data_IF_965945799881
#
_entry.id   IF_965945799881
#
_cell.length_a   1.000
_cell.length_b   1.000
_cell.length_c   1.000
_cell.angle_alpha   90.00
_cell.angle_beta   90.00
_cell.angle_gamma   90.00
#
_symmetry.space_group_name_H-M   'P 1'
#
loop_
_entity.id
_entity.type
_entity.pdbx_description
1 polymer ?
#
# COMPACT_ATOMS: atom_id res chain seq x y z
N UNK A 1 6.02 1.26 4.52
CA UNK A 1 5.69 2.66 5.80
C UNK A 1 5.03 2.02 7.14
N UNK A 2 5.39 2.27 8.30
CA UNK A 2 4.87 1.43 9.43
C UNK A 2 4.35 2.93 10.34
N UNK A 3 3.66 2.15 11.10
CA UNK A 3 2.56 3.20 12.36
C UNK A 3 2.64 2.69 12.96
N UNK A 4 2.19 3.39 14.43
CA UNK A 4 2.03 2.61 15.74
C UNK A 4 1.53 3.86 16.65
N UNK A 5 0.33 3.15 17.61
CA UNK A 5 0.51 4.02 18.44
C UNK A 5 0.45 2.97 19.88
N UNK A 6 0.80 3.42 20.84
CA UNK A 6 0.91 2.57 22.11
C UNK A 6 1.88 1.35 21.46
N UNK A 7 1.39 0.16 22.06
CA UNK A 7 2.17 -1.22 21.59
C UNK A 7 1.29 -1.75 20.31
N UNK A 8 0.64 -0.85 19.95
CA UNK A 8 0.04 -1.19 18.65
C UNK A 8 0.86 -0.66 17.40
N UNK A 9 1.05 -1.88 16.27
CA UNK A 9 1.80 -1.51 15.11
C UNK A 9 1.23 -2.42 13.78
N UNK A 10 1.36 -1.25 12.97
CA UNK A 10 1.09 -2.06 11.30
C UNK A 10 2.19 -1.36 10.43
N UNK A 11 2.31 -2.41 9.17
CA UNK A 11 2.99 -2.01 8.09
C UNK A 11 4.40 -2.19 8.18
N UNK A 12 5.50 -2.16 7.32
CA UNK A 12 6.93 -2.61 7.52
C UNK A 12 7.47 -1.69 7.30
N UNK A 13 9.27 -1.30 7.35
CA UNK A 13 10.06 -0.38 6.85
C UNK A 13 11.20 -1.88 5.76
N UNK A 14 11.75 -2.90 7.01
CA UNK A 14 12.76 -3.37 6.04
C UNK A 14 12.50 -4.92 6.91
N UNK A 15 11.75 -5.37 7.23
CA UNK A 15 11.59 -6.89 7.98
C UNK A 15 12.43 -7.16 8.69
N UNK A 16 12.64 -6.01 10.25
CA UNK A 16 13.50 -6.71 10.81
C UNK A 16 13.94 -6.68 12.24
N UNK A 17 15.50 -6.47 12.56
CA UNK A 17 15.54 -5.89 13.67
C UNK A 17 15.82 -3.93 13.65
N UNK A 18 15.40 -3.44 12.16
CA UNK A 18 15.41 -2.20 12.50
C UNK A 18 14.04 -2.08 12.80
N UNK A 19 12.89 -2.41 12.64
CA UNK A 19 11.37 -2.03 12.95
C UNK A 19 11.82 -2.20 14.53
N UNK A 20 11.99 -2.78 14.99
CA UNK A 20 12.43 -3.39 17.14
C UNK A 20 13.16 -2.17 17.46
N UNK A 21 14.00 -1.95 16.98
CA UNK A 21 15.04 -0.64 17.06
C UNK A 21 14.57 0.65 17.06
N UNK A 22 13.72 0.62 16.09
CA UNK A 22 13.22 2.43 15.84
C UNK A 22 11.71 2.24 17.03
N UNK A 23 10.75 0.95 16.98
CA UNK A 23 10.01 0.84 17.71
C UNK A 23 10.17 0.93 19.11
N UNK A 24 11.29 0.50 19.97
CA UNK A 24 12.35 0.39 21.30
C UNK A 24 12.25 2.21 21.52
N UNK A 25 13.06 3.01 20.63
CA UNK A 25 13.38 4.24 20.73
C UNK A 25 12.37 5.40 20.39
N UNK A 26 11.19 5.14 19.98
CA UNK A 26 10.18 5.64 20.33
C UNK A 26 9.43 5.67 21.56
N UNK A 27 8.91 3.90 21.48
CA UNK A 27 8.86 3.97 23.41
C UNK A 27 9.42 4.48 24.39
N UNK A 28 10.60 4.43 24.52
CA UNK A 28 11.46 5.16 25.41
C UNK A 28 11.71 6.58 25.32
N UNK A 29 10.84 7.06 24.44
CA UNK A 29 10.85 8.41 23.92
C UNK A 29 12.56 8.96 23.95
N UNK A 30 13.43 8.29 23.15
CA UNK A 30 14.73 8.63 22.82
C UNK A 30 14.78 9.19 21.47
N UNK A 31 13.76 9.20 20.53
CA UNK A 31 13.47 10.13 19.47
C UNK A 31 12.34 11.11 20.06
N UNK A 32 12.51 12.43 19.89
CA UNK A 32 11.38 13.13 19.48
C UNK A 32 10.79 13.52 18.48
N UNK A 33 9.82 12.73 18.06
CA UNK A 33 8.74 12.96 17.52
C UNK A 33 7.86 14.38 17.14
N UNK A 34 8.05 15.06 17.72
CA UNK A 34 7.79 16.24 18.08
C UNK A 34 7.21 17.42 16.68
N UNK A 35 8.38 16.72 15.86
CA UNK A 35 8.82 17.47 14.19
C UNK A 35 9.13 15.79 13.43
N UNK A 36 9.26 16.43 12.77
CA UNK A 36 9.43 15.39 11.37
C UNK A 36 11.47 14.64 11.72
N UNK A 37 11.82 13.83 11.85
CA UNK A 37 12.95 13.78 12.07
C UNK A 37 13.18 12.48 11.17
N UNK A 38 14.86 12.88 10.74
CA UNK A 38 15.26 11.93 9.31
C UNK A 38 16.37 11.33 10.34
N UNK A 39 16.02 9.65 10.48
CA UNK A 39 16.98 8.43 10.97
C UNK A 39 17.61 8.05 9.80
N UNK A 40 18.83 7.86 10.05
CA UNK A 40 19.57 7.03 9.22
C UNK A 40 20.41 5.55 10.38
N UNK A 41 19.71 4.55 9.12
CA UNK A 41 20.09 3.28 9.82
C UNK A 41 21.02 2.74 8.84
N UNK A 42 22.41 2.11 9.62
CA UNK A 42 23.47 1.49 8.19
C UNK A 42 24.92 2.50 7.91
N UNK A 43 25.04 2.99 9.05
CA UNK A 43 25.63 4.16 9.26
C UNK A 43 27.42 3.41 9.08
N UNK A 44 27.08 2.63 10.26
CA UNK A 44 28.77 2.21 10.75
C UNK A 44 28.77 0.06 10.35
N UNK A 45 30.01 -0.03 10.30
CA UNK A 45 29.85 -1.86 10.54
C UNK A 45 29.31 -2.55 11.69
N UNK A 46 29.26 -2.22 12.49
CA UNK A 46 29.06 -2.50 14.06
C UNK A 46 27.33 -2.68 13.94
N UNK A 47 26.78 -1.29 13.39
CA UNK A 47 25.56 -1.19 13.65
C UNK A 47 24.59 -2.11 12.52
N UNK A 48 25.08 -2.52 11.25
CA UNK A 48 24.99 -3.36 10.33
C UNK A 48 24.91 -4.82 10.93
N UNK A 49 26.08 -5.24 11.27
CA UNK A 49 25.93 -6.31 12.36
C UNK A 49 25.40 -6.28 13.20
N UNK A 50 24.63 -5.72 13.96
CA UNK A 50 23.76 -5.15 14.87
C UNK A 50 22.46 -5.87 14.92
N UNK A 51 22.36 -5.08 13.36
CA UNK A 51 20.66 -4.71 13.01
C UNK A 51 20.67 -5.53 12.11
N UNK A 52 21.46 -6.34 11.68
CA UNK A 52 21.28 -7.63 10.20
C UNK A 52 21.09 -7.10 9.38
N UNK A 53 22.10 -6.10 8.84
CA UNK A 53 21.80 -5.58 7.73
C UNK A 53 23.25 -5.98 6.48
N UNK A 54 23.36 -7.44 5.69
CA UNK A 54 24.41 -7.57 5.42
C UNK A 54 24.91 -7.05 4.24
N UNK A 55 23.85 -6.30 3.71
CA UNK A 55 24.29 -5.75 2.40
C UNK A 55 24.89 -4.19 2.33
N UNK A 56 25.21 -3.50 3.76
CA UNK A 56 25.96 -2.58 3.97
C UNK A 56 24.94 -1.73 3.48
N UNK A 57 23.38 -1.11 3.24
CA UNK A 57 22.96 -0.60 2.83
C UNK A 57 22.37 0.20 3.64
N UNK A 58 22.22 1.67 3.87
CA UNK A 58 21.80 2.91 4.10
C UNK A 58 19.99 3.14 4.06
N UNK A 59 19.63 3.10 5.50
CA UNK A 59 18.22 3.87 5.58
C UNK A 59 17.74 4.58 6.15
N UNK A 60 17.01 5.22 5.12
CA UNK A 60 16.91 6.64 5.34
C UNK A 60 15.29 6.93 6.14
N UNK A 61 14.76 7.08 7.31
CA UNK A 61 13.20 7.13 7.40
C UNK A 61 12.74 8.25 8.42
N UNK A 62 11.73 8.71 7.58
CA UNK A 62 11.66 9.69 8.38
C UNK A 62 10.71 9.39 9.47
N UNK A 63 10.49 9.92 10.77
CA UNK A 63 9.50 9.66 11.45
C UNK A 63 8.81 11.26 12.06
N UNK A 64 7.48 11.03 11.71
CA UNK A 64 6.49 11.93 11.81
C UNK A 64 5.66 11.30 13.48
N UNK A 65 5.09 12.56 14.00
CA UNK A 65 3.98 12.36 15.17
C UNK A 65 2.47 12.84 14.22
N UNK A 66 1.81 12.29 14.22
CA UNK A 66 0.54 12.29 13.66
C UNK A 66 -0.42 12.93 15.38
N UNK A 67 -0.98 13.98 15.10
CA UNK A 67 -2.04 14.34 16.59
C UNK A 67 -3.27 14.28 15.72
N UNK A 68 -4.48 14.42 16.43
CA UNK A 68 -5.74 14.24 15.36
C UNK A 68 -6.11 15.53 14.95
N UNK A 69 -5.32 16.81 15.54
CA UNK A 69 -5.66 18.43 14.64
C UNK A 69 -4.71 18.16 12.77
N UNK A 70 -3.75 16.64 13.33
CA UNK A 70 -3.07 16.66 12.17
C UNK A 70 -3.46 15.44 10.92
N UNK A 71 -4.40 15.36 11.38
CA UNK A 71 -5.04 13.74 10.80
C UNK A 71 -6.09 13.97 9.43
N UNK A 72 -6.53 15.09 9.28
CA UNK A 72 -6.98 15.33 7.97
C UNK A 72 -6.87 15.02 6.29
N UNK A 73 -5.47 15.13 6.46
CA UNK A 73 -5.02 14.17 5.19
C UNK A 73 -4.97 13.10 5.40
N UNK A 74 -5.39 12.52 6.09
CA UNK A 74 -5.00 11.09 6.44
C UNK A 74 -6.36 10.26 5.92
N UNK A 75 -7.32 11.64 6.34
CA UNK A 75 -9.04 10.92 5.87
C UNK A 75 -8.47 10.86 4.32
N UNK A 76 -8.89 12.16 4.17
CA UNK A 76 -8.44 12.86 2.33
C UNK A 76 -7.95 12.04 1.76
N UNK A 77 -6.39 10.89 1.70
CA UNK A 77 -5.74 10.36 1.35
C UNK A 77 -6.53 8.74 1.03
N UNK A 78 -7.07 8.80 2.70
CA UNK A 78 -7.75 7.25 2.45
C UNK A 78 -9.02 6.79 1.82
N UNK A 79 -9.82 8.30 1.58
CA UNK A 79 -11.38 8.54 0.96
C UNK A 79 -10.53 8.65 -0.73
N UNK A 80 -9.78 9.58 -0.62
CA UNK A 80 -9.48 9.26 -2.63
C UNK A 80 -8.77 7.99 -2.92
N UNK A 81 -7.87 7.07 -2.13
CA UNK A 81 -7.34 5.76 -2.21
C UNK A 81 -8.61 4.82 -2.45
N UNK A 82 -9.95 4.66 -1.25
CA UNK A 82 -10.71 3.91 -1.43
C UNK A 82 -11.90 3.92 -2.95
N UNK A 83 -11.74 5.47 -3.42
CA UNK A 83 -12.20 6.07 -4.87
C UNK A 83 -11.10 5.73 -6.18
N UNK A 84 -10.46 5.01 -5.52
CA UNK A 84 -8.97 4.78 -6.71
C UNK A 84 -8.29 5.36 -7.12
N UNK A 85 -7.91 6.82 -6.53
CA UNK A 85 -7.55 8.10 -7.10
C UNK A 85 -6.08 8.10 -6.62
N UNK A 86 -5.14 8.77 -7.29
CA UNK A 86 -3.54 8.56 -6.72
C UNK A 86 -3.83 10.04 -5.86
N UNK A 87 -3.05 10.34 -5.19
CA UNK A 87 -2.52 11.23 -4.25
C UNK A 87 -1.35 11.67 -4.19
N UNK A 88 -0.83 12.92 -3.65
CA UNK A 88 1.07 12.87 -3.48
C UNK A 88 0.88 14.22 -2.00
N UNK A 89 1.40 13.41 -1.28
CA UNK A 89 1.30 13.89 -0.16
C UNK A 89 3.16 14.74 0.52
N UNK A 90 3.16 15.88 0.76
CA UNK A 90 3.93 16.78 0.54
C UNK A 90 3.90 17.18 2.36
N UNK A 91 4.89 16.37 2.88
CA UNK A 91 5.33 17.28 4.52
C UNK A 91 6.69 17.97 4.53
N UNK A 92 6.43 19.03 5.60
CA UNK A 92 7.36 20.52 5.23
C UNK A 92 8.10 19.67 6.55
N UNK A 93 9.72 19.93 6.51
CA UNK A 93 10.39 19.39 7.27
C UNK A 93 11.44 19.60 8.52
N UNK A 94 10.63 20.94 8.44
CA UNK A 94 10.91 21.75 9.61
C UNK A 94 9.53 22.50 10.33
N UNK A 95 8.01 22.30 10.27
CA UNK A 95 7.35 23.00 10.84
C UNK A 95 6.28 21.12 11.27
N UNK A 96 6.40 20.31 10.31
CA UNK A 96 5.52 18.74 10.46
C UNK A 96 4.43 19.07 9.74
N UNK A 97 3.97 20.03 9.24
CA UNK A 97 2.63 20.15 8.23
C UNK A 97 2.44 19.40 6.64
N UNK A 98 1.85 18.68 6.81
CA UNK A 98 1.32 17.63 5.94
C UNK A 98 0.52 18.07 5.52
N UNK A 99 0.08 18.33 3.62
CA UNK A 99 -0.65 18.94 2.68
C UNK A 99 -1.04 17.23 2.03
N UNK A 100 -2.03 17.01 1.14
CA UNK A 100 -2.39 15.92 0.35
C UNK A 100 -3.38 16.67 -0.54
N UNK A 101 -2.83 16.27 -1.85
CA UNK A 101 -3.44 16.40 -3.04
C UNK A 101 -3.88 15.44 -4.32
N UNK A 102 -4.39 15.29 -5.18
CA UNK A 102 -4.81 14.57 -6.29
C UNK A 102 -3.48 14.60 -6.91
N UNK A 103 -3.24 13.28 -7.49
CA UNK A 103 -2.13 13.08 -8.38
C UNK A 103 -2.92 12.48 -9.47
N UNK A 104 -2.43 13.41 -10.78
CA UNK A 104 -3.13 12.96 -12.16
C UNK A 104 -2.19 11.78 -12.65
N UNK A 105 -0.27 12.19 -12.44
CA UNK A 105 0.28 11.02 -12.93
C UNK A 105 1.19 10.55 -11.37
N UNK A 106 2.18 9.32 -11.83
CA UNK A 106 3.02 8.78 -10.78
C UNK A 106 3.96 9.76 -10.29
N UNK A 107 3.81 9.98 -8.86
CA UNK A 107 4.71 11.28 -8.37
C UNK A 107 5.69 10.21 -7.25
N UNK A 108 7.03 9.93 -7.49
CA UNK A 108 8.14 9.19 -7.27
C UNK A 108 8.39 9.53 -5.53
N UNK A 109 9.27 8.83 -4.56
CA UNK A 109 9.54 9.44 -3.35
C UNK A 109 10.82 10.47 -3.77
N UNK A 110 10.41 11.52 -3.35
CA UNK A 110 11.49 12.30 -3.09
C UNK A 110 11.67 13.27 -1.48
N UNK A 111 12.67 13.56 -1.48
CA UNK A 111 13.47 14.24 -0.12
C UNK A 111 14.31 15.02 -0.98
N UNK A 112 14.50 16.30 -0.49
CA UNK A 112 15.00 17.73 -0.36
C UNK A 112 15.33 18.12 1.34
N UNK A 113 15.99 19.09 1.46
CA UNK A 113 16.42 19.97 2.70
C UNK A 113 15.34 19.97 3.82
N UNK A 114 14.08 20.81 2.92
CA UNK A 114 12.83 20.87 3.24
C UNK A 114 11.65 20.25 3.47
N UNK A 115 11.55 19.45 2.41
CA UNK A 115 10.42 18.67 1.96
C UNK A 115 10.46 17.45 1.91
N UNK A 116 9.46 16.24 2.25
CA UNK A 116 9.36 15.38 1.53
C UNK A 116 7.84 15.01 0.96
N UNK A 117 8.26 14.81 -0.66
CA UNK A 117 7.04 14.45 -1.44
C UNK A 117 6.77 12.69 -1.54
N UNK A 118 5.43 12.35 -1.19
CA UNK A 118 5.15 11.02 -1.56
C UNK A 118 4.18 10.56 -2.55
N UNK A 119 4.40 9.76 -3.18
CA UNK A 119 3.06 9.23 -4.28
C UNK A 119 2.29 8.21 -3.68
N UNK A 120 1.25 8.39 -3.13
CA UNK A 120 0.41 7.19 -2.67
C UNK A 120 -0.84 7.05 -3.27
N UNK A 121 -0.55 5.77 -3.80
CA UNK A 121 -2.11 5.55 -5.06
C UNK A 121 -3.12 4.16 -4.70
N UNK A 122 -4.07 3.90 -5.11
CA UNK A 122 -4.75 2.52 -4.75
C UNK A 122 -4.08 0.99 -5.04
N UNK A 123 -4.39 0.08 -4.32
CA UNK A 123 -3.81 -1.03 -4.25
C UNK A 123 -3.98 -0.92 -5.88
N UNK A 124 -3.06 -2.34 -6.44
CA UNK A 124 -3.55 -3.32 -7.98
C UNK A 124 -4.72 -3.88 -7.60
N UNK A 125 -5.59 -3.83 -8.69
CA UNK A 125 -7.13 -4.32 -9.14
C UNK A 125 -6.45 -5.22 -9.60
N UNK A 126 -6.73 -6.46 -9.77
CA UNK A 126 -6.98 -8.20 -10.80
C UNK A 126 -8.16 -8.28 -10.99
N UNK A 127 -8.72 -8.27 -12.54
CA UNK A 127 -9.71 -8.60 -12.31
C UNK A 127 -9.43 -9.96 -13.49
N UNK A 128 -10.59 -11.11 -13.12
CA UNK A 128 -10.20 -12.39 -13.25
C UNK A 128 -11.70 -12.54 -14.19
N UNK A 129 -11.89 -12.94 -15.49
CA UNK A 129 -12.19 -13.35 -16.32
C UNK A 129 -12.92 -14.63 -16.41
N UNK A 130 -14.02 -15.45 -16.07
CA UNK A 130 -14.27 -16.84 -15.90
C UNK A 130 -13.57 -17.35 -14.46
N UNK A 131 -14.33 -17.92 -13.68
CA UNK A 131 -14.47 -18.01 -11.89
C UNK A 131 -14.31 -20.08 -12.15
N UNK A 132 -13.81 -20.63 -12.95
CA UNK A 132 -13.17 -21.71 -12.90
C UNK A 132 -11.67 -22.07 -11.29
N UNK A 133 -11.48 -23.12 -12.24
CA UNK A 133 -10.16 -23.35 -10.98
C UNK A 133 -9.24 -22.57 -11.37
N UNK A 134 -8.63 -22.26 -12.07
CA UNK A 134 -7.55 -21.66 -12.66
C UNK A 134 -7.67 -20.26 -11.82
N UNK A 135 -9.08 -19.39 -12.02
CA UNK A 135 -9.22 -18.16 -11.12
C UNK A 135 -9.14 -18.53 -9.60
N UNK A 136 -9.77 -19.57 -9.12
CA UNK A 136 -9.57 -19.70 -7.38
C UNK A 136 -8.00 -19.65 -7.13
N UNK A 137 -7.04 -20.53 -8.10
CA UNK A 137 -5.71 -20.45 -7.49
C UNK A 137 -4.91 -18.90 -7.80
N UNK A 138 -5.48 -18.74 -9.25
CA UNK A 138 -4.67 -17.22 -9.30
C UNK A 138 -5.20 -15.93 -8.52
N UNK A 139 -6.28 -16.44 -8.28
CA UNK A 139 -6.84 -15.44 -6.76
C UNK A 139 -6.16 -15.38 -5.46
N UNK A 140 -5.91 -16.73 -5.19
CA UNK A 140 -4.86 -17.02 -4.17
C UNK A 140 -3.77 -16.11 -3.66
N UNK A 141 -2.87 -16.13 -5.10
CA UNK A 141 -1.86 -15.77 -5.09
C UNK A 141 -1.72 -14.13 -5.21
N UNK A 142 -2.67 -13.48 -5.85
CA UNK A 142 -3.07 -12.53 -6.34
C UNK A 142 -3.04 -11.57 -4.86
N UNK A 143 -3.76 -12.40 -4.14
CA UNK A 143 -4.00 -11.58 -3.01
C UNK A 143 -2.82 -11.87 -1.84
N UNK A 144 -2.05 -13.02 -2.08
CA UNK A 144 -0.94 -13.20 -1.25
C UNK A 144 0.14 -12.25 -1.76
N UNK A 145 -0.04 -11.18 -3.06
CA UNK A 145 0.53 -10.26 -3.72
C UNK A 145 0.23 -8.73 -3.65
N UNK A 146 -0.74 -8.80 -2.51
CA UNK A 146 -1.59 -7.35 -2.01
C UNK A 146 -2.28 -6.93 -3.07
N UNK A 147 -2.86 -7.59 -4.35
CA UNK A 147 -4.04 -6.94 -5.14
C UNK A 147 -5.06 -7.22 -4.07
N UNK A 148 -5.59 -6.07 -4.84
CA UNK A 148 -7.33 -6.36 -5.03
C UNK A 148 -8.09 -7.11 -6.00
N UNK A 149 -8.38 -8.04 -5.65
CA UNK A 149 -8.93 -9.25 -6.53
C UNK A 149 -11.17 -9.08 -6.95
N UNK A 150 -11.02 -8.94 -8.19
CA UNK A 150 -12.64 -9.22 -9.15
C UNK A 150 -12.57 -10.54 -9.52
N UNK A 151 -13.54 -11.17 -9.39
CA UNK A 151 -13.91 -12.41 -9.93
C UNK A 151 -15.18 -12.24 -10.78
N UNK A 152 -15.06 -12.55 -11.87
CA UNK A 152 -16.45 -12.58 -12.85
C UNK A 152 -16.63 -13.41 -13.76
N UNK A 153 -17.71 -14.14 -13.91
CA UNK A 153 -18.44 -14.71 -14.69
C UNK A 153 -19.71 -14.61 -15.30
N UNK A 154 -20.28 -15.15 -16.61
CA UNK A 154 -21.66 -14.70 -16.75
C UNK A 154 -22.16 -16.13 -16.51
N UNK A 155 -21.76 -17.04 -15.68
CA UNK A 155 -22.58 -17.71 -15.04
C UNK A 155 -22.85 -18.43 -13.77
N UNK A 156 -24.08 -18.12 -13.70
CA UNK A 156 -24.29 -17.41 -12.29
C UNK A 156 -24.34 -18.86 -11.22
N UNK A 157 -24.13 -20.25 -11.87
CA UNK A 157 -23.95 -21.50 -10.89
C UNK A 157 -22.41 -21.88 -10.69
N UNK A 158 -21.33 -20.83 -11.62
CA UNK A 158 -20.33 -21.05 -11.55
C UNK A 158 -19.68 -20.10 -10.57
N UNK A 159 -20.22 -19.27 -10.18
CA UNK A 159 -20.10 -18.18 -9.39
C UNK A 159 -20.24 -18.60 -7.88
N UNK A 160 -21.45 -19.19 -8.31
CA UNK A 160 -22.63 -19.69 -6.74
C UNK A 160 -21.44 -21.03 -6.59
N UNK A 161 -20.71 -20.97 -6.81
CA UNK A 161 -19.95 -22.58 -6.70
C UNK A 161 -18.38 -22.64 -6.37
N UNK A 162 -17.93 -21.38 -5.94
CA UNK A 162 -17.17 -20.45 -5.55
C UNK A 162 -16.33 -21.45 -4.62
N UNK A 163 -15.23 -21.49 -4.52
CA UNK A 163 -14.20 -22.69 -3.75
C UNK A 163 -12.89 -21.56 -3.71
N UNK A 164 -13.29 -20.35 -3.77
CA UNK A 164 -11.78 -19.92 -3.88
C UNK A 164 -11.38 -19.00 -2.67
N UNK A 165 -10.48 -18.16 -2.20
CA UNK A 165 -10.23 -16.96 -1.62
C UNK A 165 -11.82 -16.29 -1.24
N UNK A 166 -11.85 -15.40 -0.04
CA UNK A 166 -13.09 -14.76 -0.30
C UNK A 166 -12.09 -13.58 -0.87
N UNK A 167 -13.23 -13.10 -1.99
CA UNK A 167 -13.02 -11.91 -3.21
C UNK A 167 -14.11 -11.40 -3.27
N UNK A 168 -14.43 -10.39 -4.21
CA UNK A 168 -15.34 -9.76 -5.01
C UNK A 168 -15.94 -10.76 -6.03
N UNK A 169 -17.11 -11.28 -6.12
CA UNK A 169 -18.04 -11.67 -6.96
C UNK A 169 -18.74 -11.12 -7.27
N UNK A 170 -18.56 -11.50 -9.57
CA UNK A 170 -19.51 -10.43 -9.88
C UNK A 170 -20.11 -11.36 -10.85
N UNK A 171 -21.37 -11.61 -11.00
CA UNK A 171 -22.06 -12.08 -12.08
C UNK A 171 -22.40 -11.08 -13.04
N UNK A 172 -22.23 -10.98 -14.56
CA UNK A 172 -22.24 -10.22 -15.68
C UNK A 172 -21.70 -10.53 -16.04
N UNK A 173 -21.65 -9.73 -17.62
CA UNK A 173 -20.86 -9.68 -18.85
C UNK A 173 -19.68 -9.19 -18.24
N UNK A 174 -18.47 -9.91 -19.22
CA UNK A 174 -16.99 -9.33 -18.80
C UNK A 174 -16.51 -7.79 -18.78
N UNK A 175 -17.41 -7.38 -20.11
CA UNK A 175 -17.06 -5.62 -20.94
C UNK A 175 -18.10 -4.53 -19.74
N UNK A 176 -19.08 -5.30 -19.69
CA UNK A 176 -19.96 -4.02 -18.57
C UNK A 176 -18.79 -3.96 -17.52
N UNK A 177 -18.67 -4.98 -16.92
CA UNK A 177 -17.69 -5.23 -15.06
C UNK A 177 -16.46 -4.29 -15.91
N UNK A 178 -15.85 -5.00 -16.91
CA UNK A 178 -14.77 -4.07 -16.94
C UNK A 178 -14.19 -2.59 -17.62
N UNK A 179 -15.19 -2.34 -17.67
CA UNK A 179 -15.79 -0.72 -18.15
C UNK A 179 -15.96 -0.18 -16.63
N UNK A 180 -16.89 -0.72 -15.94
CA UNK A 180 -17.16 -0.02 -14.57
C UNK A 180 -15.97 0.22 -13.64
N UNK A 181 -15.12 -1.19 -13.27
CA UNK A 181 -13.99 -1.26 -12.58
C UNK A 181 -12.87 -0.89 -13.07
N UNK A 182 -12.77 -0.56 -14.39
CA UNK A 182 -11.17 -0.43 -14.59
C UNK A 182 -11.24 1.06 -15.04
N UNK A 183 -11.06 1.97 -13.80
CA UNK A 183 -11.14 3.44 -14.39
C UNK A 183 -9.86 4.12 -14.00
N UNK A 184 -8.75 3.39 -13.69
CA UNK A 184 -7.40 3.92 -13.54
C UNK A 184 -6.14 2.71 -13.92
N UNK A 185 -4.87 3.47 -14.06
CA UNK A 185 -3.89 2.35 -14.74
C UNK A 185 -3.58 1.05 -13.66
N UNK A 186 -3.98 1.39 -12.74
CA UNK A 186 -3.38 0.25 -11.97
C UNK A 186 -4.51 -1.07 -11.65
N UNK A 187 -4.16 -1.32 -12.90
CA UNK A 187 -5.52 -2.56 -13.22
C UNK A 187 -4.78 -3.79 -14.05
N UNK A 188 -5.25 -4.89 -14.08
CA UNK A 188 -4.50 -6.27 -13.78
C UNK A 188 -6.25 -6.81 -14.50
N UNK A 189 -6.26 -7.28 -16.19
CA UNK A 189 -7.17 -8.15 -16.14
C UNK A 189 -6.71 -9.20 -16.96
N UNK A 190 -7.31 -10.07 -16.78
CA UNK A 190 -6.84 -11.89 -16.72
C UNK A 190 -8.02 -12.24 -17.36
N UNK A 191 -7.98 -12.73 -18.54
CA UNK A 191 -8.91 -13.92 -19.18
C UNK A 191 -8.90 -15.34 -19.09
N UNK A 192 -9.55 -16.20 -18.27
CA UNK A 192 -9.37 -17.73 -18.13
C UNK A 192 -10.64 -18.50 -18.28
N UNK A 193 -11.71 -17.63 -19.35
CA UNK A 193 -12.35 -18.33 -20.32
C UNK A 193 -12.13 -18.73 -21.63
N UNK A 194 -12.71 -20.12 -22.26
CA UNK A 194 -12.27 -20.62 -22.97
C UNK A 194 -13.74 -20.14 -24.04
N UNK A 195 -14.44 -19.18 -23.38
CA UNK A 195 -15.76 -19.07 -24.60
C UNK A 195 -15.15 -17.41 -25.32
N UNK A 196 -15.43 -18.21 -26.76
CA UNK A 196 -15.04 -17.12 -27.98
C UNK A 196 -16.17 -15.87 -27.82
N UNK A 197 -16.81 -15.62 -27.40
CA UNK A 197 -18.47 -14.87 -27.17
C UNK A 197 -17.62 -13.67 -25.86
N UNK A 198 -16.67 -14.37 -25.03
CA UNK A 198 -16.31 -13.63 -23.61
C UNK A 198 -15.16 -12.21 -24.41
#
# INVERSE_FOLDING_TARGET
MLGCCGEHSIGTLSGGCVEEDLLDKLRTHAIDASIPQLIEYGVSAEENERLGLPCGGRLHILVQQLSPASADWVIDVVTALRARSSMVRTTDLKTGVTCAEVAEDYVPLSLTQNSLKQGLGPKMQMLLVGAGQLAQVLAQLALAMDYEVIVTDTREDVIAQWQGPDVELLHGLPDDIIASRSSDPKNVIVTLTHDPRI
#
